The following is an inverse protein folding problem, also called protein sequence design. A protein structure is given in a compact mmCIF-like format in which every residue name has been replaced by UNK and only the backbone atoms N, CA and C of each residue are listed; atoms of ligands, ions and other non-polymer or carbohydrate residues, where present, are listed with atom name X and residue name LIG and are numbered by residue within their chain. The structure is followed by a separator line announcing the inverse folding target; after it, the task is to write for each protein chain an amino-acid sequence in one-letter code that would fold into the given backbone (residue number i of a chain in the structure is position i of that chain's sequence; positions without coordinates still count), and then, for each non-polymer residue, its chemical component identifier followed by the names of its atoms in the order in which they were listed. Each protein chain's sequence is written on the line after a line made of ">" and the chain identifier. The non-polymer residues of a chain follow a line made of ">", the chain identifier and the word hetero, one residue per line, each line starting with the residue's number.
data_IF_674328760683
#
_entry.id   IF_674328760683
#
_cell.length_a   1.000
_cell.length_b   1.000
_cell.length_c   1.000
_cell.angle_alpha   90.00
_cell.angle_beta   90.00
_cell.angle_gamma   90.00
#
_symmetry.space_group_name_H-M   'P 1'
#
loop_
_entity.id
_entity.type
_entity.pdbx_description
1 polymer ?
#
# COMPACT_ATOMS: atom_id res chain seq x y z
N UNK A 1 -8.17 48.99 17.45
CA UNK A 1 -8.19 47.35 18.00
C UNK A 1 -6.11 47.39 17.32
N UNK A 2 -5.30 47.66 17.94
CA UNK A 2 -5.09 46.11 19.33
C UNK A 2 -4.85 45.05 18.89
N UNK A 3 -3.96 44.41 19.37
CA UNK A 3 -2.91 44.35 19.66
C UNK A 3 -1.75 42.84 19.60
N UNK A 4 -0.21 42.67 19.52
CA UNK A 4 0.99 43.30 20.41
C UNK A 4 1.78 42.76 19.38
N UNK A 5 3.02 43.44 19.35
CA UNK A 5 4.03 42.98 20.04
C UNK A 5 4.68 43.52 20.83
N UNK A 6 5.03 42.81 22.24
CA UNK A 6 5.46 42.98 22.93
C UNK A 6 7.28 42.91 23.36
N UNK A 7 7.65 44.01 23.37
CA UNK A 7 9.47 44.19 23.65
C UNK A 7 9.46 43.68 25.08
N UNK A 8 10.62 42.42 25.70
CA UNK A 8 10.83 42.46 26.92
C UNK A 8 12.85 42.88 27.00
N UNK A 9 13.03 43.53 27.48
CA UNK A 9 14.27 43.37 27.65
C UNK A 9 15.15 43.77 28.72
N UNK A 10 16.19 42.83 28.62
CA UNK A 10 17.57 42.65 29.98
C UNK A 10 18.45 41.53 29.79
N UNK A 11 19.71 41.66 30.31
CA UNK A 11 20.81 42.70 30.58
C UNK A 11 22.33 42.38 30.72
N UNK A 12 22.88 43.01 30.24
CA UNK A 12 24.45 42.94 31.18
C UNK A 12 25.23 42.12 31.27
N UNK A 13 26.08 41.24 30.87
CA UNK A 13 27.57 41.15 31.50
C UNK A 13 27.82 40.04 31.29
N UNK A 14 29.23 39.98 31.49
CA UNK A 14 30.36 38.77 32.12
C UNK A 14 30.58 37.59 30.67
N UNK A 15 31.37 37.52 30.17
CA UNK A 15 32.94 37.51 29.92
C UNK A 15 33.70 35.95 30.38
N UNK A 16 34.06 35.23 29.88
CA UNK A 16 35.08 34.26 29.43
C UNK A 16 34.57 33.11 30.29
N UNK A 17 34.41 31.85 28.98
CA UNK A 17 35.63 30.71 29.59
C UNK A 17 35.79 29.80 28.25
N UNK A 18 36.93 29.64 27.53
CA UNK A 18 37.85 28.92 26.83
C UNK A 18 37.21 27.82 25.94
N UNK A 19 37.48 28.30 24.88
CA UNK A 19 38.21 27.18 23.42
C UNK A 19 37.92 26.24 23.32
N UNK A 20 37.39 25.71 21.75
CA UNK A 20 38.39 24.86 21.46
C UNK A 20 37.93 25.17 20.16
N UNK A 21 38.62 24.47 18.57
CA UNK A 21 38.95 24.82 17.06
C UNK A 21 37.74 24.09 16.78
N UNK A 22 37.70 24.41 15.89
CA UNK A 22 38.06 23.52 14.10
C UNK A 22 37.25 24.55 13.20
N UNK A 23 38.94 25.02 12.36
CA UNK A 23 38.18 24.91 10.37
C UNK A 23 36.76 24.65 10.03
N UNK A 24 36.61 25.94 8.87
CA UNK A 24 36.24 25.99 7.53
C UNK A 24 35.76 24.34 6.94
N UNK A 25 35.00 23.81 6.42
CA UNK A 25 34.54 23.04 5.59
C UNK A 25 33.41 23.48 4.68
N UNK A 26 33.38 23.89 3.33
CA UNK A 26 32.25 24.05 2.94
C UNK A 26 31.50 22.88 2.05
N UNK A 27 30.90 22.37 3.07
CA UNK A 27 30.30 20.81 2.71
C UNK A 27 28.64 21.45 2.13
N UNK A 28 28.91 21.91 0.37
CA UNK A 28 27.99 21.97 -0.55
C UNK A 28 27.49 20.85 -1.56
N UNK A 29 26.80 20.23 -0.04
CA UNK A 29 26.17 18.73 -0.84
C UNK A 29 24.76 18.90 -0.80
N UNK A 30 24.15 19.72 -2.49
CA UNK A 30 22.69 19.55 -2.77
C UNK A 30 22.56 17.87 -2.93
N UNK A 31 22.60 17.02 -2.25
CA UNK A 31 21.46 15.70 -2.23
C UNK A 31 20.20 16.38 -2.71
N UNK A 32 20.10 16.72 -4.30
CA UNK A 32 19.07 16.06 -4.89
C UNK A 32 18.38 14.98 -4.68
N UNK A 33 17.51 14.36 -3.76
CA UNK A 33 16.60 13.85 -2.98
C UNK A 33 16.13 13.70 -4.43
N UNK A 34 16.39 12.62 -5.61
CA UNK A 34 15.46 12.48 -6.83
C UNK A 34 14.27 11.75 -5.95
N UNK A 35 13.60 12.65 -6.50
CA UNK A 35 12.33 11.52 -5.94
C UNK A 35 11.86 10.80 -6.91
N UNK A 36 11.97 9.52 -6.98
CA UNK A 36 11.54 8.22 -7.39
C UNK A 36 10.17 8.21 -6.87
N UNK A 37 9.14 9.27 -7.98
CA UNK A 37 7.69 8.93 -7.56
C UNK A 37 7.22 7.40 -7.48
N UNK A 38 6.74 6.78 -6.18
CA UNK A 38 6.76 5.78 -5.56
C UNK A 38 5.84 4.94 -6.73
N UNK A 39 6.51 3.75 -7.12
CA UNK A 39 5.42 2.83 -8.43
C UNK A 39 4.65 2.49 -7.65
N UNK A 40 4.59 2.55 -6.19
CA UNK A 40 3.72 2.33 -4.90
C UNK A 40 1.75 2.70 -5.33
N UNK A 41 2.40 3.88 -6.13
CA UNK A 41 1.01 4.40 -6.73
C UNK A 41 0.10 3.34 -7.25
N UNK A 42 0.67 2.67 -8.11
CA UNK A 42 -0.05 1.88 -9.70
C UNK A 42 -0.59 1.34 -8.92
N UNK A 43 -0.66 0.23 -7.70
CA UNK A 43 -1.79 -0.89 -7.32
C UNK A 43 -3.01 -0.16 -6.87
N UNK A 44 -2.52 0.57 -6.10
CA UNK A 44 -4.14 1.80 -5.59
C UNK A 44 -5.11 2.36 -6.77
N UNK A 45 -4.23 2.74 -8.02
CA UNK A 45 -5.00 3.55 -9.29
C UNK A 45 -5.53 2.18 -10.18
N UNK A 46 -4.74 1.11 -10.30
CA UNK A 46 -5.41 0.09 -11.16
C UNK A 46 -6.51 -0.90 -10.54
N UNK A 47 -6.27 -1.07 -9.11
CA UNK A 47 -7.59 -1.89 -8.71
C UNK A 47 -8.58 -0.80 -7.59
N UNK A 48 -7.94 -0.56 -6.67
CA UNK A 48 -8.59 -0.11 -5.12
C UNK A 48 -9.75 1.11 -5.92
N UNK A 49 -8.71 1.77 -6.53
CA UNK A 49 -9.94 3.41 -6.66
C UNK A 49 -10.84 3.18 -7.88
N UNK A 50 -10.71 2.28 -9.03
CA UNK A 50 -11.58 1.99 -9.89
C UNK A 50 -12.77 1.13 -9.18
N UNK A 51 -12.48 -0.22 -8.57
CA UNK A 51 -13.68 -0.79 -7.91
C UNK A 51 -14.23 0.03 -6.42
N UNK A 52 -13.64 0.81 -6.07
CA UNK A 52 -14.54 1.75 -5.13
C UNK A 52 -15.78 3.02 -5.77
N UNK A 53 -15.42 3.19 -7.37
CA UNK A 53 -16.27 3.70 -8.01
C UNK A 53 -17.04 2.66 -8.33
N UNK A 54 -16.73 1.93 -8.53
CA UNK A 54 -17.44 0.50 -9.40
C UNK A 54 -19.02 0.59 -8.38
N UNK A 55 -18.32 0.50 -7.26
CA UNK A 55 -19.43 -0.48 -5.85
C UNK A 55 -20.56 1.23 -5.84
N UNK A 56 -20.12 2.38 -5.87
CA UNK A 56 -20.90 3.37 -5.69
C UNK A 56 -21.68 3.59 -6.46
N UNK A 57 -21.20 3.48 -7.78
CA UNK A 57 -22.26 3.22 -9.66
C UNK A 57 -23.24 2.27 -9.10
N UNK A 58 -22.86 1.02 -8.84
CA UNK A 58 -23.78 -0.41 -9.07
C UNK A 58 -24.51 -0.13 -7.28
N UNK A 59 -24.20 0.58 -6.61
CA UNK A 59 -25.22 1.00 -5.18
C UNK A 59 -26.31 1.58 -5.52
N UNK A 60 -26.14 2.81 -6.28
CA UNK A 60 -27.16 3.76 -7.37
C UNK A 60 -28.05 3.05 -8.26
N UNK A 61 -27.76 2.65 -8.92
CA UNK A 61 -28.31 1.18 -9.94
C UNK A 61 -29.40 -0.02 -9.35
N UNK A 62 -28.49 -0.15 -8.14
CA UNK A 62 -29.43 -0.92 -7.69
C UNK A 62 -30.76 -0.78 -6.78
N UNK A 63 -30.56 0.40 -6.35
CA UNK A 63 -31.52 1.58 -5.54
C UNK A 63 -32.61 1.67 -6.25
N UNK A 64 -32.08 1.98 -8.16
CA UNK A 64 -33.11 2.14 -9.21
C UNK A 64 -33.92 0.91 -10.15
N UNK A 65 -33.32 -0.42 -9.32
CA UNK A 65 -33.90 -1.66 -9.77
C UNK A 65 -33.03 -2.08 -10.73
N UNK A 66 -31.53 -1.23 -11.67
CA UNK A 66 -30.93 -1.34 -12.84
C UNK A 66 -30.21 -2.30 -12.90
N UNK A 67 -29.55 -2.44 -11.97
CA UNK A 67 -28.26 -3.69 -12.58
C UNK A 67 -28.38 -4.60 -13.68
N UNK A 68 -27.43 -4.51 -14.15
CA UNK A 68 -27.02 -5.16 -15.99
C UNK A 68 -25.75 -6.06 -15.76
N UNK A 69 -26.09 -6.77 -16.49
CA UNK A 69 -25.12 -8.36 -17.32
C UNK A 69 -24.35 -7.06 -17.57
N UNK A 70 -24.15 -5.94 -17.84
CA UNK A 70 -22.52 -4.59 -18.54
C UNK A 70 -22.08 -5.05 -16.84
N UNK A 71 -22.43 -4.52 -16.09
CA UNK A 71 -22.45 -4.60 -14.27
C UNK A 71 -21.20 -6.04 -14.16
N UNK A 72 -21.51 -6.86 -14.49
CA UNK A 72 -21.09 -7.79 -14.54
C UNK A 72 -19.72 -9.00 -14.59
N UNK A 73 -19.61 -8.27 -16.36
CA UNK A 73 -18.78 -8.19 -17.17
C UNK A 73 -17.72 -7.13 -16.97
N UNK A 74 -17.89 -5.96 -16.30
CA UNK A 74 -16.97 -5.10 -15.33
C UNK A 74 -16.43 -5.76 -14.47
N UNK A 75 -17.50 -6.08 -13.26
CA UNK A 75 -16.83 -6.66 -11.89
C UNK A 75 -15.54 -7.82 -12.16
N UNK A 76 -15.90 -8.76 -13.00
CA UNK A 76 -14.86 -9.78 -13.48
C UNK A 76 -13.59 -9.12 -14.41
N UNK A 77 -13.82 -7.97 -14.85
CA UNK A 77 -12.80 -7.04 -15.69
C UNK A 77 -12.09 -6.44 -14.33
N UNK A 78 -12.53 -6.06 -13.19
CA UNK A 78 -11.70 -5.15 -12.01
C UNK A 78 -11.33 -6.35 -11.28
N UNK A 79 -11.80 -7.66 -11.02
CA UNK A 79 -11.20 -8.48 -10.55
C UNK A 79 -9.59 -8.87 -11.27
N UNK A 80 -10.33 -9.08 -12.74
CA UNK A 80 -8.79 -9.22 -13.73
C UNK A 80 -7.78 -8.21 -13.21
N UNK A 81 -8.17 -7.12 -13.61
CA UNK A 81 -7.28 -5.84 -12.89
C UNK A 81 -6.80 -6.01 -11.62
N UNK A 82 -7.13 -6.40 -10.57
CA UNK A 82 -6.66 -6.37 -8.97
C UNK A 82 -5.78 -7.52 -9.06
N UNK A 83 -6.22 -8.33 -9.71
CA UNK A 83 -5.17 -9.83 -10.20
C UNK A 83 -3.79 -9.30 -10.67
N UNK A 84 -3.97 -8.57 -11.37
CA UNK A 84 -2.66 -8.06 -12.23
C UNK A 84 -1.93 -7.48 -10.96
N UNK A 85 -2.54 -6.19 -10.53
CA UNK A 85 -1.85 -4.98 -9.73
C UNK A 85 -1.07 -5.96 -8.20
N UNK A 86 -1.61 -7.10 -7.98
CA UNK A 86 -1.67 -8.53 -6.78
C UNK A 86 -0.22 -8.75 -7.03
N UNK A 87 -0.26 -9.93 -8.30
CA UNK A 87 1.02 -10.19 -8.91
C UNK A 87 2.28 -8.87 -9.58
N UNK A 88 2.06 -7.51 -9.73
CA UNK A 88 2.83 -6.96 -9.42
C UNK A 88 3.81 -6.34 -8.03
N UNK A 89 2.88 -6.49 -7.53
CA UNK A 89 3.63 -6.10 -6.09
C UNK A 89 4.22 -7.56 -5.32
N UNK A 90 3.89 -8.61 -5.75
CA UNK A 90 4.82 -10.10 -5.32
C UNK A 90 5.76 -10.06 -6.18
N UNK A 91 5.95 -9.30 -7.37
CA UNK A 91 7.39 -9.19 -8.15
C UNK A 91 8.04 -8.27 -7.48
N UNK A 92 7.28 -7.26 -6.80
CA UNK A 92 8.09 -5.88 -6.22
C UNK A 92 8.72 -7.04 -5.15
N UNK A 93 8.02 -7.43 -4.32
CA UNK A 93 8.54 -8.23 -3.37
C UNK A 93 9.61 -9.28 -3.14
N UNK A 94 9.35 -9.87 -4.34
CA UNK A 94 10.68 -10.82 -4.36
C UNK A 94 12.23 -9.92 -4.48
N UNK A 95 11.82 -8.91 -5.88
CA UNK A 95 13.25 -7.88 -6.42
C UNK A 95 13.14 -7.24 -4.95
N UNK A 96 12.98 -6.92 -4.13
CA UNK A 96 13.09 -6.16 -2.49
C UNK A 96 13.73 -7.01 -1.57
N UNK A 97 13.69 -8.56 -1.57
CA UNK A 97 13.79 -9.44 -1.07
C UNK A 97 14.87 -10.19 -1.25
N UNK A 98 15.37 -10.16 -2.23
CA UNK A 98 15.89 -10.78 -3.79
C UNK A 98 17.77 -10.77 -2.56
N UNK A 99 18.01 -10.25 -1.46
CA UNK A 99 19.10 -10.31 -0.78
C UNK A 99 19.06 -11.09 0.55
N UNK A 100 17.65 -10.83 1.07
CA UNK A 100 17.53 -11.14 2.02
C UNK A 100 18.06 -13.07 2.21
N UNK A 101 17.99 -13.56 3.45
CA UNK A 101 18.25 -15.65 3.63
C UNK A 101 16.80 -15.69 3.05
N UNK A 102 16.83 -16.76 2.13
CA UNK A 102 15.67 -17.39 1.80
C UNK A 102 14.65 -18.19 2.88
N UNK A 103 15.14 -18.35 4.05
CA UNK A 103 14.57 -19.18 5.61
C UNK A 103 13.83 -18.09 6.46
N UNK A 104 14.10 -16.74 6.63
CA UNK A 104 13.71 -15.28 6.68
C UNK A 104 12.18 -15.28 6.34
N UNK A 105 11.48 -14.77 7.37
CA UNK A 105 10.08 -14.67 7.72
C UNK A 105 9.50 -13.69 6.42
N UNK A 106 10.41 -13.26 5.85
CA UNK A 106 9.61 -12.24 4.86
C UNK A 106 9.43 -13.03 3.46
N UNK A 107 10.05 -14.02 3.27
CA UNK A 107 10.34 -14.90 1.85
C UNK A 107 9.36 -16.07 2.79
N UNK A 108 9.11 -16.44 3.47
CA UNK A 108 8.24 -17.31 4.18
C UNK A 108 6.84 -16.57 3.91
N UNK A 109 6.70 -15.30 4.13
CA UNK A 109 5.28 -14.83 4.21
C UNK A 109 4.54 -14.19 2.63
N UNK A 110 6.11 -14.42 1.68
CA UNK A 110 5.89 -13.76 0.24
C UNK A 110 5.23 -14.94 -0.54
N UNK A 111 5.95 -16.43 0.23
CA UNK A 111 5.12 -17.90 -0.48
C UNK A 111 3.94 -17.79 -0.47
N UNK A 112 3.53 -17.89 1.13
CA UNK A 112 1.98 -17.27 1.62
C UNK A 112 1.00 -16.91 0.30
N UNK A 113 1.27 -15.58 0.22
CA UNK A 113 0.84 -14.54 -0.53
C UNK A 113 0.44 -15.11 -1.93
N UNK A 114 1.71 -15.60 -2.74
CA UNK A 114 2.27 -16.40 -4.04
C UNK A 114 0.90 -17.33 -3.79
N UNK A 115 0.93 -18.29 -2.30
CA UNK A 115 -0.46 -19.25 -2.77
C UNK A 115 -1.87 -18.98 -2.56
N UNK A 116 -1.89 -17.27 -2.08
CA UNK A 116 -3.25 -16.76 -1.97
C UNK A 116 -3.92 -16.28 -3.41
N UNK A 117 -2.89 -16.15 -4.19
CA UNK A 117 -3.15 -15.84 -5.78
C UNK A 117 -4.62 -16.60 -6.37
N UNK A 118 -4.58 -17.99 -5.96
CA UNK A 118 -5.72 -18.38 -6.57
C UNK A 118 -7.25 -18.01 -6.14
N UNK A 119 -7.37 -17.20 -4.62
CA UNK A 119 -8.18 -16.77 -4.24
C UNK A 119 -9.15 -15.85 -5.45
N UNK A 120 -8.65 -15.32 -5.94
CA UNK A 120 -9.02 -14.27 -7.68
C UNK A 120 -9.35 -14.76 -8.40
N UNK A 121 -9.08 -16.69 -8.51
CA UNK A 121 -10.02 -17.56 -9.66
C UNK A 121 -11.56 -17.72 -8.81
N UNK A 122 -11.31 -17.77 -7.28
CA UNK A 122 -12.75 -18.05 -6.40
C UNK A 122 -13.54 -16.95 -6.94
N UNK A 123 -13.18 -15.76 -6.56
CA UNK A 123 -13.98 -14.35 -6.88
C UNK A 123 -14.29 -13.99 -8.18
N UNK A 124 -13.53 -14.93 -9.72
CA UNK A 124 -14.21 -14.88 -10.72
C UNK A 124 -15.31 -15.74 -11.13
N UNK A 125 -15.39 -17.24 -10.25
CA UNK A 125 -16.07 -18.15 -10.23
C UNK A 125 -17.19 -17.32 -9.63
N UNK A 126 -17.39 -17.18 -8.22
CA UNK A 126 -18.29 -16.45 -7.63
C UNK A 126 -19.24 -15.11 -8.17
N UNK A 127 -18.28 -14.44 -8.88
CA UNK A 127 -18.98 -13.22 -9.60
C UNK A 127 -19.71 -13.96 -11.03
N UNK A 128 -19.21 -15.08 -11.75
CA UNK A 128 -19.60 -15.55 -12.72
C UNK A 128 -21.06 -16.32 -12.35
N UNK A 129 -21.56 -16.43 -11.38
CA UNK A 129 -22.37 -17.40 -10.64
C UNK A 129 -23.56 -16.98 -11.64
N UNK A 130 -24.90 -17.34 -12.13
CA UNK A 130 -25.95 -17.13 -12.93
C UNK A 130 -26.56 -15.82 -11.95
N UNK A 131 -27.11 -14.88 -13.19
CA UNK A 131 -27.48 -13.53 -11.79
C UNK A 131 -28.37 -13.98 -10.27
N UNK A 132 -27.83 -13.43 -8.83
CA UNK A 132 -28.87 -13.37 -8.19
C UNK A 132 -30.33 -12.85 -8.18
N UNK A 133 -31.13 -13.38 -8.36
CA UNK A 133 -32.57 -13.00 -9.26
C UNK A 133 -33.23 -11.35 -8.69
N UNK A 134 -32.29 -10.76 -7.88
CA UNK A 134 -31.97 -9.29 -7.39
C UNK A 134 -31.52 -8.57 -7.38
N UNK A 135 -31.33 -7.09 -8.28
CA UNK A 135 -30.61 -6.02 -8.09
C UNK A 135 -29.59 -6.01 -6.71
N UNK A 136 -29.83 -5.79 -5.52
CA UNK A 136 -29.70 -5.79 -4.49
C UNK A 136 -28.60 -7.20 -4.09
N UNK A 137 -29.21 -8.53 -4.39
CA UNK A 137 -28.54 -9.88 -3.98
C UNK A 137 -26.94 -9.92 -4.84
N UNK A 138 -27.38 -9.19 -6.16
CA UNK A 138 -25.80 -8.84 -6.91
C UNK A 138 -25.30 -7.99 -6.49
N UNK A 139 -25.66 -6.66 -5.80
CA UNK A 139 -25.00 -5.94 -5.00
C UNK A 139 -23.82 -6.10 -4.19
N UNK A 140 -24.90 -6.88 -3.34
CA UNK A 140 -24.30 -7.46 -2.15
C UNK A 140 -22.84 -8.73 -2.52
N UNK A 141 -23.05 -9.25 -3.48
CA UNK A 141 -22.07 -9.95 -3.93
C UNK A 141 -20.72 -8.80 -4.20
N UNK A 142 -20.61 -7.98 -5.20
CA UNK A 142 -20.21 -6.96 -5.96
C UNK A 142 -19.29 -6.43 -4.48
N UNK A 143 -20.11 -5.99 -3.67
CA UNK A 143 -19.69 -5.34 -2.19
C UNK A 143 -18.44 -6.32 -1.17
N UNK A 144 -18.97 -7.52 -1.17
CA UNK A 144 -17.89 -9.21 -0.45
C UNK A 144 -17.47 -8.93 -0.87
N UNK A 145 -16.83 -9.14 -2.69
CA UNK A 145 -16.42 -9.96 -3.11
C UNK A 145 -14.92 -8.23 -3.57
N UNK A 146 -15.37 -7.20 -3.84
CA UNK A 146 -15.13 -5.56 -3.33
C UNK A 146 -14.36 -5.79 -2.54
N UNK A 147 -14.50 -5.81 -1.44
CA UNK A 147 -13.79 -5.19 -0.18
C UNK A 147 -12.76 -6.45 0.03
N UNK A 148 -12.85 -7.71 -0.86
CA UNK A 148 -12.23 -8.78 -0.30
C UNK A 148 -10.79 -8.85 -1.07
N UNK A 149 -10.98 -8.08 -2.45
CA UNK A 149 -10.41 -7.51 -3.01
C UNK A 149 -9.13 -6.42 -3.18
N UNK A 150 -9.76 -5.72 -2.09
CA UNK A 150 -9.08 -4.35 -1.51
C UNK A 150 -8.29 -4.79 -0.28
N UNK A 151 -8.93 -5.40 0.38
CA UNK A 151 -7.99 -5.80 1.49
C UNK A 151 -6.74 -7.03 1.13
N UNK A 152 -7.20 -8.27 0.01
CA UNK A 152 -6.20 -8.52 -0.54
C UNK A 152 -4.95 -7.34 -0.92
N UNK A 153 -5.07 -6.86 -1.49
CA UNK A 153 -4.22 -6.03 -2.41
C UNK A 153 -3.57 -5.30 -1.27
N UNK A 154 -4.26 -4.53 -0.69
CA UNK A 154 -3.68 -3.46 0.47
C UNK A 154 -2.70 -4.12 1.92
N UNK A 155 -2.95 -5.84 1.97
CA UNK A 155 -2.29 -6.69 2.50
C UNK A 155 -1.16 -7.11 2.09
N UNK A 156 -0.96 -7.33 0.66
CA UNK A 156 0.42 -7.30 -0.23
C UNK A 156 1.35 -6.04 0.06
N UNK A 157 0.64 -5.26 -0.58
CA UNK A 157 1.42 -3.79 -0.80
C UNK A 157 2.21 -3.00 0.69
N UNK A 158 1.09 -3.48 2.28
CA UNK A 158 1.68 -3.51 3.19
C UNK A 158 2.81 -4.11 3.79
N UNK A 159 3.10 -5.65 3.11
CA UNK A 159 3.89 -6.34 3.77
C UNK A 159 5.34 -6.12 2.77
N UNK A 160 5.29 -5.44 1.95
CA UNK A 160 6.13 -4.80 0.66
C UNK A 160 6.94 -3.59 2.05
N UNK A 161 5.90 -2.81 2.08
CA UNK A 161 6.59 -1.50 2.63
C UNK A 161 7.09 -1.39 4.66
N UNK A 162 6.12 -2.17 4.99
CA UNK A 162 6.11 -1.83 6.34
C UNK A 162 6.86 -3.50 6.78
N UNK A 163 6.72 -4.08 6.55
CA UNK A 163 6.84 -5.67 7.53
C UNK A 163 8.48 -6.18 7.14
N UNK A 164 9.32 -5.83 6.21
CA UNK A 164 10.35 -6.70 5.93
C UNK A 164 11.43 -5.47 6.13
N UNK A 165 11.18 -4.71 6.60
CA UNK A 165 12.27 -3.56 6.98
C UNK A 165 13.20 -3.91 8.06
N UNK A 166 12.82 -4.61 8.95
CA UNK A 166 13.66 -5.20 9.98
C UNK A 166 14.28 -6.18 9.89
N UNK A 167 14.26 -7.01 8.74
CA UNK A 167 14.99 -7.77 8.48
C UNK A 167 16.05 -7.87 7.48
N UNK A 168 15.38 -6.39 6.57
CA UNK A 168 16.77 -6.22 5.64
C UNK A 168 17.25 -4.82 6.50
N UNK A 169 16.93 -4.14 7.54
CA UNK A 169 18.37 -3.28 7.78
C UNK A 169 18.60 -3.93 9.07
N UNK A 170 18.40 -4.75 9.73
CA UNK A 170 19.66 -5.88 10.75
C UNK A 170 19.24 -7.30 10.12
N UNK A 171 20.36 -7.53 9.72
CA UNK A 171 20.68 -8.93 8.84
C UNK A 171 21.80 -9.60 10.52
N UNK A 172 22.17 -8.73 10.72
CA UNK A 172 22.70 -9.63 12.07
C UNK A 172 21.90 -10.32 13.31
N UNK A 173 20.40 -9.66 13.09
CA UNK A 173 19.67 -10.81 14.01
C UNK A 173 19.09 -11.45 13.56
N UNK A 174 18.82 -11.45 12.25
CA UNK A 174 18.49 -12.88 11.87
C UNK A 174 19.15 -14.20 11.59
N UNK A 175 20.75 -13.69 11.74
CA UNK A 175 21.61 -14.90 11.42
C UNK A 175 21.57 -14.98 12.93
N UNK A 176 21.67 -14.56 14.09
CA UNK A 176 22.17 -14.49 15.43
C UNK A 176 20.99 -15.38 16.01
N UNK A 177 19.66 -15.48 15.42
CA UNK A 177 18.67 -16.13 16.00
C UNK A 177 17.81 -17.22 15.09
N UNK A 178 19.01 -18.05 14.34
CA UNK A 178 18.82 -18.92 13.87
C UNK A 178 18.75 -20.31 14.57
N UNK A 179 18.35 -21.29 14.97
CA UNK A 179 18.91 -22.31 16.07
C UNK A 179 19.55 -23.72 15.04
#
# INVERSE_FOLDING_TARGET
>A
MIKECTLTAAFIALILLSGCDAQDTPVTTTQSVMSAEPEDTTSHLTCADPLNAFLAETQAQANEGALSDEAQSRFLSLIAACKAAYLTELDLIDRDYAKLPETGTCHQRARHYREEVRVFDAFVDMASEPQRPTPHGQLEVYNILGSGLIVQLATVTLHRMGNCSTEAYDPARVVLNQP
#
